data_IF_474684590266
#
_entry.id   IF_474684590266
#
_cell.length_a   1.000
_cell.length_b   1.000
_cell.length_c   1.000
_cell.angle_alpha   90.00
_cell.angle_beta   90.00
_cell.angle_gamma   90.00
#
_symmetry.space_group_name_H-M   'P 1'
#
loop_
_entity.id
_entity.type
_entity.pdbx_description
1 polymer ?
#
# COMPACT_ATOMS: atom_id res chain seq x y z
N UNK A 1 9.63 -4.42 11.86
CA UNK A 1 9.59 -3.57 10.68
C UNK A 1 8.74 -2.48 11.31
N UNK A 2 9.54 -0.99 10.99
CA UNK A 2 9.28 0.28 11.67
C UNK A 2 7.62 0.84 11.34
N UNK A 3 6.97 0.39 10.00
CA UNK A 3 5.18 0.84 9.68
C UNK A 3 4.92 -0.49 11.09
N UNK A 4 5.16 -1.50 11.14
CA UNK A 4 4.25 -2.47 12.11
C UNK A 4 4.53 -1.78 13.71
N UNK A 5 5.55 -1.62 13.94
CA UNK A 5 5.87 -0.92 15.22
C UNK A 5 4.46 0.75 15.19
N UNK A 6 5.07 1.34 13.75
CA UNK A 6 4.10 2.55 14.13
C UNK A 6 2.09 2.11 14.38
N UNK A 7 1.95 0.82 13.29
CA UNK A 7 0.60 0.68 13.42
C UNK A 7 0.22 0.39 14.96
N UNK A 8 1.12 -0.64 15.66
CA UNK A 8 1.01 -1.00 17.03
C UNK A 8 0.84 0.19 18.04
N UNK A 9 1.43 1.10 18.05
CA UNK A 9 1.27 2.31 18.82
C UNK A 9 -0.14 3.66 18.50
N UNK A 10 -0.42 3.31 16.96
CA UNK A 10 -1.48 3.82 17.18
C UNK A 10 -2.97 3.20 17.45
N UNK A 11 -2.72 2.03 17.67
CA UNK A 11 -3.89 0.66 17.95
C UNK A 11 -4.81 0.15 17.12
N UNK A 12 -4.74 0.75 15.67
CA UNK A 12 -4.84 0.67 14.73
C UNK A 12 -4.33 0.71 13.41
N UNK A 13 -5.12 -0.16 12.54
CA UNK A 13 -4.31 -0.07 11.36
C UNK A 13 -4.48 -1.53 10.22
N UNK A 14 -3.79 -1.88 9.01
CA UNK A 14 -3.74 -2.45 8.53
C UNK A 14 -2.18 -2.73 7.90
N UNK A 15 -2.16 -4.09 7.68
CA UNK A 15 -0.67 -4.10 6.56
C UNK A 15 -0.92 -5.42 5.74
N UNK A 16 -1.17 -5.29 4.10
CA UNK A 16 -1.20 -6.32 3.46
C UNK A 16 0.68 -6.75 3.19
N UNK A 17 0.50 -7.74 3.11
CA UNK A 17 1.81 -8.69 2.71
C UNK A 17 1.60 -9.28 1.18
N UNK A 18 1.55 -8.75 0.27
CA UNK A 18 1.82 -9.65 -1.22
C UNK A 18 2.96 -10.45 -1.26
N UNK A 19 2.69 -11.87 -1.22
CA UNK A 19 4.20 -12.57 -1.13
C UNK A 19 4.13 -13.17 -3.08
N UNK A 20 4.93 -12.65 -3.37
CA UNK A 20 5.91 -12.99 -4.77
C UNK A 20 6.54 -14.12 -4.75
N UNK A 21 6.46 -14.59 -5.50
CA UNK A 21 7.34 -16.26 -5.47
C UNK A 21 8.57 -16.02 -7.06
N UNK A 22 7.80 -15.21 -7.85
CA UNK A 22 8.53 -14.72 -9.24
C UNK A 22 9.85 -14.02 -9.17
N UNK A 23 11.17 -14.39 -8.92
CA UNK A 23 12.51 -13.35 -9.02
C UNK A 23 12.56 -13.05 -10.52
N UNK A 24 12.02 -11.77 -10.94
CA UNK A 24 12.39 -10.92 -12.07
C UNK A 24 12.79 -9.61 -11.82
N UNK A 25 14.07 -8.83 -12.61
CA UNK A 25 14.58 -7.61 -12.83
C UNK A 25 12.98 -7.03 -13.56
N UNK A 26 12.88 -6.06 -12.65
CA UNK A 26 11.74 -4.75 -13.31
C UNK A 26 12.68 -3.63 -13.63
N UNK A 27 12.64 -3.29 -14.71
CA UNK A 27 13.47 -2.12 -15.47
C UNK A 27 12.74 -0.75 -14.28
N UNK A 28 13.59 0.13 -13.93
CA UNK A 28 13.81 1.55 -12.90
C UNK A 28 12.56 2.42 -13.97
N UNK A 29 11.47 2.64 -13.60
CA UNK A 29 10.94 3.86 -14.28
C UNK A 29 9.64 3.55 -14.57
N UNK A 30 9.11 2.45 -14.69
CA UNK A 30 7.50 1.96 -15.16
C UNK A 30 6.95 0.66 -14.34
N UNK A 31 5.85 1.10 -13.86
CA UNK A 31 4.73 0.63 -13.42
C UNK A 31 4.34 -0.80 -13.92
N UNK A 32 5.08 -1.82 -13.64
CA UNK A 32 4.69 -3.41 -14.40
C UNK A 32 3.52 -3.58 -14.43
N UNK A 33 2.64 -4.30 -15.35
CA UNK A 33 1.47 -4.83 -15.31
C UNK A 33 1.31 -5.67 -14.09
N UNK A 34 2.35 -6.37 -13.07
CA UNK A 34 2.20 -6.83 -12.27
C UNK A 34 2.09 -6.26 -10.67
N UNK A 35 2.56 -5.35 -11.02
CA UNK A 35 2.46 -4.30 -9.84
C UNK A 35 1.59 -3.87 -10.30
N UNK A 36 0.75 -3.06 -10.85
CA UNK A 36 -0.81 -2.76 -10.83
C UNK A 36 -1.87 -3.77 -10.53
N UNK A 37 -1.58 -5.17 -10.46
CA UNK A 37 -1.87 -6.35 -10.30
C UNK A 37 -2.34 -6.63 -8.60
N UNK A 38 -0.88 -6.72 -8.36
CA UNK A 38 -1.05 -6.61 -6.65
C UNK A 38 -1.38 -5.40 -6.01
N UNK A 39 -1.01 -4.12 -6.64
CA UNK A 39 -1.80 -3.05 -5.88
C UNK A 39 -3.70 -3.30 -6.12
N UNK A 40 -4.18 -3.88 -7.18
CA UNK A 40 -5.64 -4.45 -7.04
C UNK A 40 -6.16 -5.50 -6.43
N UNK A 41 -5.00 -6.18 -6.37
CA UNK A 41 -5.68 -7.14 -5.14
C UNK A 41 -5.32 -6.73 -3.39
N UNK A 42 -4.33 -5.67 -2.87
CA UNK A 42 -4.08 -5.26 -1.77
C UNK A 42 -5.76 -4.13 -1.73
N UNK A 43 -5.72 -3.87 -2.68
CA UNK A 43 -7.08 -2.51 -2.59
C UNK A 43 -8.30 -3.53 -2.19
N UNK A 44 -8.69 -4.41 -2.89
CA UNK A 44 -9.71 -5.42 -2.87
C UNK A 44 -9.91 -5.90 -1.47
N UNK A 45 -8.50 -6.20 -0.94
CA UNK A 45 -8.65 -6.68 0.34
C UNK A 45 -8.84 -5.93 1.27
N UNK A 46 -8.65 -4.61 1.04
CA UNK A 46 -8.50 -3.32 2.16
C UNK A 46 -10.56 -3.17 1.96
N UNK A 47 -10.74 -3.17 0.90
CA UNK A 47 -11.54 -2.98 0.45
C UNK A 47 -12.94 -3.72 1.10
N UNK A 48 -12.71 -5.16 1.08
CA UNK A 48 -13.29 -6.76 2.12
C UNK A 48 -13.34 -6.38 2.95
N UNK A 49 -12.59 -5.21 4.03
CA UNK A 49 -12.64 -5.50 4.90
C UNK A 49 -12.90 -4.34 5.71
N UNK A 50 -13.68 -3.58 4.99
CA UNK A 50 -14.72 -2.37 5.36
C UNK A 50 -13.76 -1.44 5.12
N UNK A 51 -12.99 -0.80 4.96
CA UNK A 51 -11.72 0.47 4.90
C UNK A 51 -12.23 1.15 3.55
N UNK A 52 -11.80 2.23 3.82
CA UNK A 52 -12.94 3.49 3.07
C UNK A 52 -11.87 4.63 2.65
N UNK A 53 -10.66 4.81 4.35
CA UNK A 53 -10.13 5.87 4.10
C UNK A 53 -9.11 5.73 4.87
N UNK A 54 -7.47 5.77 4.12
CA UNK A 54 -6.20 5.91 4.57
C UNK A 54 -5.32 6.66 5.03
N UNK A 55 -4.61 6.51 5.90
CA UNK A 55 -3.37 7.53 5.69
C UNK A 55 -2.22 6.00 4.91
N UNK A 56 -1.54 6.38 4.55
CA UNK A 56 -0.66 5.82 4.00
C UNK A 56 0.83 6.42 4.51
N UNK A 57 1.03 4.58 5.11
CA UNK A 57 2.84 4.62 5.73
C UNK A 57 3.50 4.58 4.29
N UNK A 58 4.27 5.66 3.91
CA UNK A 58 5.42 5.40 2.93
C UNK A 58 6.75 6.63 3.25
N UNK A 59 7.87 6.11 2.46
CA UNK A 59 9.19 6.83 2.28
C UNK A 59 9.61 7.04 1.28
N UNK A 60 8.70 6.38 -0.48
CA UNK A 60 8.50 6.83 -1.37
C UNK A 60 7.66 7.97 -2.00
N UNK A 61 8.11 9.11 -2.49
CA UNK A 61 7.48 9.94 -3.39
C UNK A 61 5.88 9.44 -3.68
N UNK A 62 4.94 9.87 -2.89
CA UNK A 62 3.96 9.86 -3.16
C UNK A 62 3.06 8.87 -4.26
N UNK A 63 2.82 7.72 -4.22
CA UNK A 63 2.89 6.98 -5.39
C UNK A 63 1.38 7.46 -6.31
N UNK A 64 1.45 6.93 -7.53
CA UNK A 64 -0.07 7.83 -8.09
C UNK A 64 -0.62 6.44 -8.18
N UNK A 65 -1.15 5.78 -6.50
CA UNK A 65 -2.00 4.46 -6.75
C UNK A 65 -3.31 5.08 -7.30
N UNK A 66 -3.48 4.76 -8.80
CA UNK A 66 -4.67 4.79 -9.68
C UNK A 66 -5.68 3.40 -9.84
N UNK A 67 -6.58 3.54 -9.36
CA UNK A 67 -7.90 3.23 -9.39
C UNK A 67 -8.13 2.27 -7.83
N UNK A 68 -8.11 3.03 -6.70
CA UNK A 68 -8.03 2.84 -5.28
C UNK A 68 -9.74 3.32 -5.66
N UNK A 69 -10.41 4.29 -6.20
CA UNK A 69 -11.67 4.76 -6.43
C UNK A 69 -12.52 3.65 -6.81
N UNK A 70 -12.33 3.04 -7.52
CA UNK A 70 -12.88 1.98 -8.38
C UNK A 70 -13.43 0.57 -6.86
N UNK A 71 -12.32 0.73 -5.77
CA UNK A 71 -12.97 -0.21 -4.75
C UNK A 71 -13.22 0.36 -3.41
N UNK A 72 -13.78 2.10 -3.75
CA UNK A 72 -14.06 2.87 -2.71
C UNK A 72 -12.97 3.43 -1.53
N UNK A 73 -11.68 2.99 -1.79
CA UNK A 73 -10.85 3.11 -1.24
C UNK A 73 -10.23 5.37 -1.18
N UNK A 74 -9.92 5.77 -0.32
CA UNK A 74 -9.00 7.30 -0.29
C UNK A 74 -7.99 7.19 0.28
N UNK A 75 -7.02 7.76 -0.22
CA UNK A 75 -6.07 8.14 0.51
C UNK A 75 -5.59 9.47 0.58
N UNK A 76 -6.11 10.23 2.55
CA UNK A 76 -6.79 11.12 3.03
C UNK A 76 -5.13 11.93 3.66
N UNK A 77 -3.98 11.55 3.53
CA UNK A 77 -3.27 12.05 3.95
C UNK A 77 -2.16 10.66 4.29
N UNK A 78 -0.68 11.03 4.05
CA UNK A 78 0.66 10.73 3.97
C UNK A 78 1.62 10.60 5.31
N UNK A 79 2.04 9.69 6.00
CA UNK A 79 2.82 8.99 6.81
C UNK A 79 4.15 8.80 6.89
N UNK A 80 5.24 9.47 6.88
CA UNK A 80 6.33 8.81 6.71
C UNK A 80 6.52 8.16 7.77
N UNK A 81 7.70 6.66 7.38
CA UNK A 81 8.41 5.75 8.46
C UNK A 81 9.53 6.24 8.60
N UNK A 82 10.26 6.15 9.97
CA UNK A 82 11.37 6.58 10.96
C UNK A 82 12.76 5.72 10.14
N UNK A 83 13.47 6.50 9.49
CA UNK A 83 14.61 5.46 9.29
C UNK A 83 15.51 5.41 10.18
N UNK A 84 15.69 4.26 10.37
CA UNK A 84 16.99 3.73 11.35
C UNK A 84 18.37 4.44 10.74
#
# INVERSE_FOLDING_TARGET
GQAMKLIAEEGRGALVLLRDTTMKLVAEGDVSPQTLRQYGLGAQILSSLGLSRLILLTNSPTPKVVGLDAYGLSIDGTRRIPLE
#
